data_IF_696474524858
#
_entry.id   IF_696474524858
#
_cell.length_a   1.000
_cell.length_b   1.000
_cell.length_c   1.000
_cell.angle_alpha   90.00
_cell.angle_beta   90.00
_cell.angle_gamma   90.00
#
_symmetry.space_group_name_H-M   'P 1'
#
loop_
_entity.id
_entity.type
_entity.pdbx_description
1 polymer ?
#
# COMPACT_ATOMS: atom_id res chain seq x y z
N UNK A 1 -23.22 -25.56 -68.17
CA UNK A 1 -23.63 -24.12 -67.93
C UNK A 1 -23.95 -23.87 -66.69
N UNK A 2 -24.64 -25.12 -65.90
CA UNK A 2 -25.35 -24.99 -64.24
C UNK A 2 -24.12 -25.27 -63.43
N UNK A 3 -22.92 -26.05 -64.02
CA UNK A 3 -22.07 -26.61 -62.74
C UNK A 3 -21.24 -25.51 -62.41
N UNK A 4 -20.79 -24.03 -63.19
CA UNK A 4 -20.11 -23.01 -63.19
C UNK A 4 -20.87 -22.10 -62.34
N UNK A 5 -22.17 -22.05 -62.07
CA UNK A 5 -22.42 -21.32 -61.27
C UNK A 5 -22.78 -21.45 -59.79
N UNK A 6 -22.53 -22.91 -59.29
CA UNK A 6 -22.57 -23.32 -58.29
C UNK A 6 -21.63 -22.79 -57.92
N UNK A 7 -20.60 -23.29 -58.23
CA UNK A 7 -18.85 -22.95 -58.01
C UNK A 7 -18.61 -21.52 -57.54
N UNK A 8 -19.67 -20.70 -58.17
CA UNK A 8 -18.99 -19.03 -58.05
C UNK A 8 -20.13 -18.48 -56.74
N UNK A 9 -21.25 -19.45 -56.55
CA UNK A 9 -21.98 -19.10 -55.74
C UNK A 9 -20.76 -19.27 -54.40
N UNK A 10 -20.49 -20.64 -54.31
CA UNK A 10 -19.81 -21.12 -52.74
C UNK A 10 -18.35 -20.13 -52.56
N UNK A 11 -17.93 -19.90 -53.68
CA UNK A 11 -16.95 -18.90 -53.73
C UNK A 11 -16.76 -17.59 -53.55
N UNK A 12 -18.21 -17.20 -53.32
CA UNK A 12 -18.94 -15.89 -53.04
C UNK A 12 -19.16 -16.18 -51.72
N UNK A 13 -19.79 -17.22 -51.19
CA UNK A 13 -19.98 -17.34 -49.62
C UNK A 13 -19.13 -17.93 -49.13
N UNK A 14 -18.08 -18.19 -49.33
CA UNK A 14 -16.60 -18.26 -48.97
C UNK A 14 -15.96 -16.91 -48.31
N UNK A 15 -16.32 -16.17 -49.73
CA UNK A 15 -15.51 -14.91 -49.38
C UNK A 15 -16.59 -13.89 -48.02
N UNK A 16 -17.46 -14.26 -48.26
CA UNK A 16 -18.23 -13.10 -47.60
C UNK A 16 -18.26 -13.62 -45.76
N UNK A 17 -17.05 -14.63 -45.42
CA UNK A 17 -17.27 -15.45 -44.11
C UNK A 17 -15.97 -14.37 -43.38
N UNK A 18 -14.90 -13.61 -44.38
CA UNK A 18 -13.68 -13.33 -43.59
C UNK A 18 -13.95 -11.98 -43.07
N UNK A 19 -15.20 -12.32 -41.70
CA UNK A 19 -15.11 -11.36 -41.01
C UNK A 19 -13.49 -11.21 -40.81
N UNK A 20 -12.93 -9.65 -41.30
CA UNK A 20 -11.55 -8.70 -41.26
C UNK A 20 -12.02 -8.25 -39.71
N UNK A 21 -11.50 -8.99 -38.58
CA UNK A 21 -11.57 -8.65 -37.39
C UNK A 21 -10.68 -7.53 -37.44
N UNK A 22 -11.05 -6.09 -37.60
CA UNK A 22 -9.98 -4.97 -37.73
C UNK A 22 -9.55 -5.36 -36.00
N UNK A 23 -8.23 -5.46 -35.86
CA UNK A 23 -7.33 -5.16 -34.72
C UNK A 23 -7.96 -4.06 -34.49
N UNK A 24 -8.18 -3.77 -32.90
CA UNK A 24 -8.07 -2.39 -32.65
C UNK A 24 -6.36 -1.95 -32.04
N UNK A 25 -6.22 -0.79 -32.35
CA UNK A 25 -4.99 -0.49 -32.19
C UNK A 25 -4.92 0.36 -30.68
N UNK A 26 -3.84 0.42 -29.93
CA UNK A 26 -3.64 0.63 -28.82
C UNK A 26 -4.39 2.68 -28.50
N UNK A 27 -4.42 3.28 -29.57
CA UNK A 27 -4.73 4.25 -29.20
C UNK A 27 -6.49 4.37 -29.08
N UNK A 28 -6.93 3.32 -29.95
CA UNK A 28 -8.60 3.54 -30.15
C UNK A 28 -8.87 2.86 -28.65
N UNK A 29 -8.26 1.48 -28.36
CA UNK A 29 -8.55 1.39 -27.15
C UNK A 29 -8.40 2.26 -25.74
N UNK A 30 -7.39 3.05 -25.95
CA UNK A 30 -6.96 4.56 -24.46
C UNK A 30 -8.13 5.62 -24.92
N UNK A 31 -8.87 5.60 -26.22
CA UNK A 31 -9.84 6.47 -26.46
C UNK A 31 -10.89 5.49 -25.83
N UNK A 32 -11.06 4.81 -25.67
CA UNK A 32 -12.54 4.12 -24.82
C UNK A 32 -12.48 3.92 -23.41
N UNK A 33 -11.09 3.57 -22.92
CA UNK A 33 -10.60 3.43 -21.77
C UNK A 33 -10.98 5.19 -21.34
N UNK A 34 -10.56 5.91 -21.98
CA UNK A 34 -10.38 7.62 -21.56
C UNK A 34 -11.74 7.96 -21.58
N UNK A 35 -13.01 7.87 -22.59
CA UNK A 35 -14.43 8.26 -21.90
C UNK A 35 -15.37 7.19 -21.43
N UNK A 36 -14.87 6.21 -21.19
CA UNK A 36 -15.40 5.25 -20.24
C UNK A 36 -15.03 6.02 -18.69
N UNK A 37 -13.83 6.43 -18.64
CA UNK A 37 -13.21 7.06 -17.35
C UNK A 37 -13.76 8.47 -16.90
N UNK A 38 -13.76 8.97 -18.21
CA UNK A 38 -14.00 10.52 -18.23
C UNK A 38 -12.77 11.66 -18.53
N UNK A 39 -11.75 10.73 -18.24
CA UNK A 39 -10.67 12.04 -18.21
C UNK A 39 -9.54 11.21 -19.31
N UNK A 40 -8.86 12.29 -19.85
CA UNK A 40 -7.46 11.34 -20.16
C UNK A 40 -6.43 10.95 -19.50
N UNK A 41 -5.94 9.61 -19.95
CA UNK A 41 -4.62 9.03 -18.73
C UNK A 41 -3.74 9.41 -19.40
N UNK A 42 -2.51 9.88 -18.21
CA UNK A 42 -1.66 10.33 -18.45
C UNK A 42 -0.21 9.42 -18.60
N UNK A 43 0.49 9.37 -19.81
CA UNK A 43 1.73 8.58 -19.93
C UNK A 43 2.17 7.83 -19.45
N UNK A 44 2.37 8.68 -18.05
CA UNK A 44 3.49 8.46 -17.47
C UNK A 44 2.96 6.94 -16.24
N UNK A 45 1.88 6.82 -16.56
CA UNK A 45 1.18 5.92 -15.67
C UNK A 45 0.94 4.60 -16.76
N UNK A 46 1.20 4.53 -17.74
CA UNK A 46 1.23 3.30 -18.86
C UNK A 46 2.19 2.40 -18.96
N UNK A 47 2.52 1.35 -19.15
CA UNK A 47 3.66 0.93 -19.86
C UNK A 47 3.10 0.51 -21.20
N UNK A 48 4.21 0.32 -22.28
CA UNK A 48 3.86 -0.32 -23.48
C UNK A 48 3.40 -1.78 -23.12
N UNK A 49 2.51 -1.94 -23.75
CA UNK A 49 2.47 -3.47 -24.10
C UNK A 49 3.35 -4.09 -25.21
N UNK A 50 3.42 -3.57 -25.96
CA UNK A 50 4.49 -4.12 -27.39
C UNK A 50 3.53 -5.26 -27.92
N UNK A 51 3.30 -5.36 -29.24
CA UNK A 51 2.96 -6.30 -30.17
C UNK A 51 1.66 -6.22 -30.11
N UNK A 52 0.65 -7.22 -30.34
CA UNK A 52 -0.99 -7.27 -30.89
C UNK A 52 -1.79 -7.05 -28.92
N UNK A 53 -2.58 -7.10 -29.33
CA UNK A 53 -3.31 -6.61 -27.89
C UNK A 53 -4.11 -7.85 -27.23
N UNK A 54 -3.13 -8.12 -26.26
CA UNK A 54 -4.18 -9.47 -25.97
C UNK A 54 -5.07 -9.08 -24.55
N UNK A 55 -5.99 -9.45 -24.24
CA UNK A 55 -6.86 -9.58 -23.19
C UNK A 55 -5.67 -9.42 -21.90
N UNK A 56 -4.80 -9.93 -21.56
CA UNK A 56 -4.35 -9.29 -20.82
C UNK A 56 -3.52 -8.23 -20.64
N UNK A 57 -3.11 -8.00 -21.70
CA UNK A 57 -2.19 -6.59 -22.12
C UNK A 57 -3.50 -5.53 -21.91
N UNK A 58 -4.89 -5.44 -22.35
CA UNK A 58 -5.77 -4.62 -22.27
C UNK A 58 -6.28 -4.47 -20.66
N UNK A 59 -6.28 -5.59 -20.23
CA UNK A 59 -6.38 -5.34 -18.22
C UNK A 59 -5.88 -4.81 -17.39
N UNK A 60 -4.03 -5.24 -18.11
CA UNK A 60 -3.30 -4.21 -17.58
C UNK A 60 -3.25 -2.89 -17.86
N UNK A 61 -3.39 -2.24 -19.32
CA UNK A 61 -3.87 -1.27 -19.73
C UNK A 61 -4.92 -0.55 -18.93
N UNK A 62 -5.99 -0.79 -18.76
CA UNK A 62 -7.20 -1.22 -17.91
C UNK A 62 -6.89 -0.50 -16.38
N UNK A 63 -6.38 -1.00 -15.97
CA UNK A 63 -5.78 -1.15 -14.74
C UNK A 63 -4.42 -0.05 -14.17
N UNK A 64 -3.53 0.13 -14.97
CA UNK A 64 -3.11 1.49 -15.16
C UNK A 64 -3.81 2.74 -15.25
N UNK A 65 -4.62 2.71 -15.97
CA UNK A 65 -5.25 3.65 -16.43
C UNK A 65 -6.42 4.53 -15.50
N UNK A 66 -6.77 3.29 -14.18
CA UNK A 66 -7.57 3.81 -13.16
C UNK A 66 -6.61 4.22 -12.24
N UNK A 67 -5.31 4.19 -12.19
CA UNK A 67 -4.45 4.28 -11.40
C UNK A 67 -4.03 2.89 -10.59
N UNK A 68 -3.97 1.60 -11.01
CA UNK A 68 -3.63 0.68 -10.16
C UNK A 68 -2.64 -0.24 -10.46
N UNK A 69 -1.58 0.45 -11.12
CA UNK A 69 -0.18 0.15 -11.57
C UNK A 69 0.51 -0.61 -10.70
N UNK A 70 0.41 0.36 -9.63
CA UNK A 70 1.35 -0.29 -8.25
C UNK A 70 0.56 -2.09 -7.72
N UNK A 71 -1.06 -1.85 -7.85
CA UNK A 71 -1.56 -3.61 -7.41
C UNK A 71 -0.59 -4.51 -8.59
N UNK A 72 -0.78 -4.11 -9.68
CA UNK A 72 0.16 -5.03 -10.37
C UNK A 72 1.82 -5.50 -9.99
N UNK A 73 2.48 -4.55 -9.42
CA UNK A 73 3.63 -4.34 -8.82
C UNK A 73 3.66 -5.26 -7.78
N UNK A 74 2.79 -4.67 -6.80
CA UNK A 74 2.72 -5.63 -5.59
C UNK A 74 2.51 -7.16 -6.15
N UNK A 75 1.69 -7.63 -7.23
CA UNK A 75 1.77 -9.08 -7.36
C UNK A 75 3.75 -9.52 -8.01
N UNK A 76 4.32 -8.71 -8.86
CA UNK A 76 5.20 -9.03 -9.61
C UNK A 76 6.56 -8.94 -8.22
N UNK A 77 6.81 -7.84 -7.37
CA UNK A 77 7.28 -8.27 -6.10
C UNK A 77 6.94 -9.35 -5.41
N UNK A 78 6.03 -9.88 -5.34
CA UNK A 78 5.57 -11.02 -4.31
C UNK A 78 5.97 -12.32 -5.27
N UNK A 79 5.23 -12.62 -6.55
CA UNK A 79 6.49 -13.77 -7.36
C UNK A 79 7.34 -13.92 -7.16
N UNK A 80 8.44 -13.03 -6.59
CA UNK A 80 10.20 -13.16 -7.01
C UNK A 80 10.30 -14.07 -5.63
N UNK A 81 9.18 -14.16 -4.86
CA UNK A 81 9.07 -14.82 -3.47
C UNK A 81 9.13 -16.59 -3.84
N UNK A 82 9.98 -17.77 -3.18
CA UNK A 82 9.63 -18.92 -4.14
C UNK A 82 8.57 -19.54 -3.47
N UNK A 83 7.38 -19.31 -2.18
CA UNK A 83 6.21 -19.42 -1.62
C UNK A 83 5.41 -19.25 -2.72
N UNK A 84 5.30 -18.04 -3.54
CA UNK A 84 4.21 -18.00 -4.82
C UNK A 84 4.77 -17.77 -6.40
N UNK A 85 6.21 -18.59 -6.83
CA UNK A 85 6.47 -17.91 -7.58
C UNK A 85 6.02 -18.52 -9.17
N UNK A 86 4.77 -19.49 -8.81
CA UNK A 86 3.68 -19.58 -9.39
C UNK A 86 2.53 -19.15 -9.88
N UNK A 87 2.20 -18.17 -9.31
CA UNK A 87 1.70 -16.95 -8.99
C UNK A 87 1.57 -15.92 -10.25
N UNK A 88 0.45 -15.69 -10.92
CA UNK A 88 0.64 -15.13 -12.06
C UNK A 88 0.01 -13.36 -11.61
N UNK A 89 -0.12 -12.75 -11.45
CA UNK A 89 -0.45 -10.99 -11.16
C UNK A 89 -1.88 -10.91 -11.84
N UNK A 90 -1.63 -10.86 -13.14
CA UNK A 90 -3.09 -10.19 -13.69
C UNK A 90 -4.18 -11.13 -13.23
N UNK A 91 -4.07 -12.97 -13.57
CA UNK A 91 -5.17 -13.64 -12.69
C UNK A 91 -5.61 -13.34 -11.15
N UNK A 92 -4.45 -13.24 -10.64
CA UNK A 92 -4.91 -13.33 -9.19
C UNK A 92 -5.48 -11.77 -8.92
N UNK A 93 -5.45 -10.67 -9.74
CA UNK A 93 -5.78 -9.54 -9.26
C UNK A 93 -7.34 -9.44 -9.82
N UNK A 94 -7.37 -10.50 -11.10
CA UNK A 94 -8.78 -10.68 -11.84
C UNK A 94 -10.05 -11.43 -10.58
N UNK A 95 -9.19 -12.44 -9.78
CA UNK A 95 -10.45 -13.27 -9.24
C UNK A 95 -10.87 -12.29 -8.00
N UNK A 96 -9.91 -11.37 -7.50
CA UNK A 96 -9.70 -10.48 -6.25
C UNK A 96 -10.90 -9.08 -5.90
N UNK A 97 -10.47 -8.53 -7.87
CA UNK A 97 -11.01 -7.11 -7.71
C UNK A 97 -12.32 -7.14 -8.00
N UNK A 98 -13.48 -6.45 -7.23
CA UNK A 98 -14.31 -5.50 -6.81
C UNK A 98 -14.62 -4.46 -7.86
N UNK A 99 -15.99 -4.41 -8.62
CA UNK A 99 -16.57 -5.30 -9.20
C UNK A 99 -15.69 -6.11 -9.90
N UNK A 100 -15.90 -7.66 -9.80
CA UNK A 100 -14.91 -8.49 -10.84
C UNK A 100 -15.19 -8.09 -12.31
N UNK A 101 -13.90 -8.58 -13.01
CA UNK A 101 -13.80 -8.53 -14.51
C UNK A 101 -14.46 -9.22 -15.45
N UNK A 102 -15.22 -9.36 -16.11
CA UNK A 102 -15.62 -9.71 -16.88
C UNK A 102 -15.11 -11.07 -17.37
N UNK A 103 -15.65 -12.40 -17.08
CA UNK A 103 -15.54 -13.44 -18.05
C UNK A 103 -14.45 -13.38 -19.05
N UNK A 104 -15.47 -12.64 -20.38
CA UNK A 104 -14.96 -12.63 -21.58
C UNK A 104 -13.51 -12.07 -21.67
N UNK A 105 -12.96 -11.29 -20.32
CA UNK A 105 -11.71 -11.27 -20.73
C UNK A 105 -10.63 -11.98 -19.90
N UNK A 106 -11.45 -12.54 -18.95
CA UNK A 106 -10.57 -13.77 -18.42
C UNK A 106 -10.34 -14.88 -18.17
N UNK A 107 -11.18 -15.91 -19.26
CA UNK A 107 -11.17 -16.89 -19.20
C UNK A 107 -10.34 -17.32 -20.05
N UNK A 108 -9.43 -16.37 -21.30
CA UNK A 108 -8.16 -16.43 -21.74
C UNK A 108 -7.34 -15.41 -22.01
N UNK A 109 -6.55 -15.21 -21.21
CA UNK A 109 -5.66 -13.74 -21.23
C UNK A 109 -5.00 -13.50 -22.23
N UNK A 110 -4.90 -15.03 -22.90
CA UNK A 110 -3.74 -15.22 -23.75
C UNK A 110 -3.96 -14.53 -25.62
N UNK A 111 -5.64 -14.61 -25.51
CA UNK A 111 -6.48 -13.97 -26.73
C UNK A 111 -6.51 -12.89 -27.24
N UNK A 112 -6.23 -12.32 -28.81
CA UNK A 112 -6.21 -11.84 -28.99
C UNK A 112 -7.75 -10.79 -28.76
N UNK A 113 -7.64 -9.43 -28.25
CA UNK A 113 -8.58 -8.22 -27.61
C UNK A 113 -9.24 -8.32 -29.25
N UNK A 114 -10.73 -8.40 -28.82
CA UNK A 114 -11.62 -8.23 -29.89
C UNK A 114 -12.82 -6.80 -29.32
N UNK A 115 -13.29 -6.62 -30.65
CA UNK A 115 -14.48 -5.70 -30.60
C UNK A 115 -15.53 -6.18 -29.43
N UNK A 116 -15.71 -7.05 -29.76
CA UNK A 116 -16.85 -7.36 -28.58
C UNK A 116 -16.50 -7.27 -26.99
N UNK A 117 -15.37 -7.47 -26.88
CA UNK A 117 -14.47 -7.08 -25.44
C UNK A 117 -14.73 -5.88 -25.20
N UNK A 118 -14.78 -5.15 -25.73
CA UNK A 118 -14.40 -3.25 -25.82
C UNK A 118 -16.09 -2.97 -24.88
N UNK A 119 -16.97 -4.13 -25.89
CA UNK A 119 -18.46 -3.13 -24.84
C UNK A 119 -18.65 -4.47 -23.34
N UNK A 120 -17.61 -4.86 -23.11
CA UNK A 120 -17.65 -5.82 -21.46
C UNK A 120 -16.15 -4.95 -21.03
N UNK A 121 -15.11 -4.56 -21.07
CA UNK A 121 -14.02 -3.68 -20.84
C UNK A 121 -14.86 -2.35 -20.45
N UNK A 122 -15.64 -1.66 -21.31
CA UNK A 122 -16.44 -0.18 -20.78
C UNK A 122 -17.43 -0.31 -19.85
N UNK A 123 -18.09 -1.10 -20.45
CA UNK A 123 -19.12 -1.64 -19.02
C UNK A 123 -18.89 -1.85 -17.94
N UNK A 124 -17.52 -2.88 -17.59
CA UNK A 124 -16.84 -2.62 -16.26
C UNK A 124 -16.12 -1.54 -15.76
N UNK A 125 -15.92 -0.32 -16.61
CA UNK A 125 -14.74 0.98 -16.35
C UNK A 125 -16.57 1.58 -16.10
N UNK A 126 -17.25 1.58 -16.50
CA UNK A 126 -18.26 2.06 -15.53
C UNK A 126 -18.70 1.66 -14.11
N UNK A 127 -19.07 0.50 -13.93
CA UNK A 127 -19.18 -0.11 -12.94
C UNK A 127 -17.77 0.44 -11.80
N UNK A 128 -16.94 0.48 -12.40
CA UNK A 128 -15.46 1.24 -11.39
C UNK A 128 -15.63 2.29 -11.07
N UNK A 129 -15.88 3.32 -11.57
CA UNK A 129 -16.61 4.55 -11.40
C UNK A 129 -17.22 4.69 -10.51
N UNK A 130 -18.26 4.10 -9.77
CA UNK A 130 -19.22 3.85 -8.73
C UNK A 130 -18.43 3.12 -7.40
N UNK A 131 -17.74 2.15 -7.62
CA UNK A 131 -17.14 1.26 -6.34
C UNK A 131 -15.87 0.78 -7.10
N UNK A 132 -14.61 0.14 -6.85
CA UNK A 132 -13.61 -0.83 -6.59
C UNK A 132 -13.09 -0.72 -6.06
N UNK A 133 -12.95 -2.07 -5.69
CA UNK A 133 -11.69 -2.09 -4.22
C UNK A 133 -11.11 -3.70 -4.46
N UNK A 134 -9.66 -3.89 -4.12
CA UNK A 134 -9.34 -4.87 -4.12
C UNK A 134 -8.05 -4.63 -2.40
N UNK A 135 -8.58 -6.18 -2.11
CA UNK A 135 -7.67 -6.62 -1.06
C UNK A 135 -7.06 -7.93 -0.90
N UNK A 136 -5.89 -8.18 -0.72
CA UNK A 136 -4.96 -9.32 -0.79
C UNK A 136 -4.22 -9.31 0.17
N UNK A 137 -4.00 -10.92 1.08
CA UNK A 137 -2.98 -10.80 2.17
C UNK A 137 -1.95 -12.26 2.14
N UNK A 138 -0.64 -11.83 2.02
CA UNK A 138 0.57 -13.45 2.28
C UNK A 138 1.28 -13.45 3.47
N UNK A 139 1.33 -14.14 3.43
CA UNK A 139 1.80 -14.96 4.90
C UNK A 139 3.14 -15.14 4.98
N UNK A 140 4.43 -15.09 5.74
CA UNK A 140 5.49 -15.62 5.52
C UNK A 140 5.77 -15.64 6.84
N UNK A 141 6.82 -16.29 7.44
CA UNK A 141 7.97 -16.39 8.47
C UNK A 141 7.05 -15.72 10.17
N UNK A 142 5.85 -15.77 10.30
CA UNK A 142 5.37 -15.39 11.71
C UNK A 142 4.46 -14.13 11.09
N UNK A 143 4.92 -13.80 10.13
CA UNK A 143 4.05 -12.04 9.29
C UNK A 143 3.56 -12.30 8.49
N UNK A 144 2.35 -11.56 8.30
CA UNK A 144 1.22 -11.10 6.90
C UNK A 144 1.70 -10.03 7.06
N UNK A 145 1.62 -9.99 5.06
CA UNK A 145 1.42 -8.63 4.23
C UNK A 145 -0.12 -7.99 3.88
N UNK A 146 -0.77 -7.57 4.22
CA UNK A 146 -1.85 -7.43 3.65
C UNK A 146 -2.27 -6.02 2.82
N UNK A 147 -2.46 -5.86 1.74
CA UNK A 147 -2.74 -4.74 0.95
C UNK A 147 -3.83 -4.25 0.32
N UNK A 148 -4.17 -3.54 0.20
CA UNK A 148 -5.61 -3.04 -0.59
C UNK A 148 -5.24 -1.53 -1.01
N UNK A 149 -6.45 -1.73 -2.12
CA UNK A 149 -6.69 -0.69 -3.22
C UNK A 149 -7.86 -0.16 -3.06
N UNK A 150 -8.70 0.80 -3.11
CA UNK A 150 -9.30 1.19 -3.46
C UNK A 150 -9.57 2.64 -4.39
N UNK A 151 -10.76 3.04 -5.09
CA UNK A 151 -11.77 4.02 -5.60
C UNK A 151 -10.40 4.60 -6.85
N UNK A 152 -10.91 5.28 -7.64
CA UNK A 152 -10.33 4.98 -9.05
C UNK A 152 -9.28 6.60 -9.01
N UNK A 153 -8.23 6.68 -9.10
CA UNK A 153 -7.46 7.81 -9.70
C UNK A 153 -8.20 9.07 -10.79
N UNK A 154 -8.22 10.20 -10.43
CA UNK A 154 -8.34 11.15 -11.31
C UNK A 154 -6.89 12.73 -11.30
N UNK A 155 -6.46 12.52 -12.55
CA UNK A 155 -5.50 13.53 -12.68
C UNK A 155 -5.97 14.68 -12.72
N UNK A 156 -6.87 15.53 -12.44
CA UNK A 156 -7.53 16.04 -12.46
C UNK A 156 -8.00 16.87 -10.90
N UNK A 157 -7.97 15.88 -10.10
CA UNK A 157 -8.89 15.68 -8.78
C UNK A 157 -7.93 16.58 -7.73
N UNK A 158 -8.28 16.96 -7.21
CA UNK A 158 -7.34 17.86 -5.73
C UNK A 158 -6.69 16.43 -4.96
N UNK A 159 -5.24 17.19 -4.56
CA UNK A 159 -4.61 15.95 -3.81
C UNK A 159 -5.23 16.08 -2.17
N UNK A 160 -6.15 17.23 -1.96
CA UNK A 160 -6.71 17.52 -0.91
C UNK A 160 -8.82 16.87 -0.43
N UNK A 161 -8.51 15.99 -1.30
CA UNK A 161 -10.16 16.09 -1.34
C UNK A 161 -10.85 15.38 0.21
N UNK A 162 -12.11 15.48 -0.20
CA UNK A 162 -12.71 14.66 1.27
C UNK A 162 -13.32 13.36 1.11
N UNK A 163 -12.51 12.00 1.38
CA UNK A 163 -13.09 10.92 1.19
C UNK A 163 -14.40 10.69 1.82
N UNK A 164 -15.04 11.46 2.65
CA UNK A 164 -16.67 11.28 2.72
C UNK A 164 -17.50 11.83 1.56
N UNK A 165 -17.04 12.71 1.08
CA UNK A 165 -17.76 12.82 -0.60
C UNK A 165 -17.27 12.49 -1.90
N UNK A 166 -16.26 12.11 -1.47
CA UNK A 166 -15.76 11.01 -2.99
C UNK A 166 -15.66 9.30 -2.37
N UNK A 167 -16.90 8.80 -2.85
CA UNK A 167 -17.24 7.34 -2.56
C UNK A 167 -16.00 6.87 -3.40
N UNK A 168 -15.60 7.02 -4.29
CA UNK A 168 -14.05 6.46 -5.57
C UNK A 168 -12.41 7.32 -5.43
N UNK A 169 -12.91 8.00 -4.33
CA UNK A 169 -10.84 8.49 -4.41
C UNK A 169 -10.20 7.51 -4.07
N UNK A 170 -9.04 7.44 -4.88
CA UNK A 170 -8.11 6.65 -5.02
C UNK A 170 -7.68 6.21 -3.13
N UNK A 171 -7.38 5.31 -2.87
CA UNK A 171 -6.51 4.49 -1.38
C UNK A 171 -5.87 3.91 -1.67
N UNK A 172 -4.49 3.72 -0.86
CA UNK A 172 -3.66 2.44 -1.32
C UNK A 172 -2.67 2.45 0.29
N UNK A 173 -3.32 1.03 1.06
CA UNK A 173 -2.39 1.27 1.83
C UNK A 173 -1.89 0.01 1.91
N UNK A 174 -0.36 -0.25 2.83
CA UNK A 174 0.26 -1.49 2.76
C UNK A 174 0.18 -2.02 4.67
N UNK A 175 0.19 -3.29 5.15
CA UNK A 175 0.00 -3.54 6.92
C UNK A 175 0.83 -5.16 6.38
N UNK A 176 1.75 -4.92 7.64
CA UNK A 176 2.67 -5.89 8.34
C UNK A 176 1.51 -6.24 9.28
N UNK A 177 1.02 -7.79 9.81
CA UNK A 177 0.45 -8.08 10.77
C UNK A 177 2.14 -9.25 11.52
N UNK A 178 2.47 -8.70 12.66
CA UNK A 178 3.10 -9.57 13.36
C UNK A 178 2.55 -10.73 14.01
N UNK A 179 2.14 -11.94 14.30
CA UNK A 179 1.63 -12.75 15.17
C UNK A 179 2.60 -12.74 16.13
N UNK A 180 2.50 -12.22 17.69
CA UNK A 180 3.20 -12.64 18.31
C UNK A 180 3.50 -13.72 19.26
N UNK A 181 2.55 -14.62 19.00
CA UNK A 181 2.44 -16.31 19.60
C UNK A 181 3.33 -16.59 18.29
N UNK A 182 3.31 -16.57 17.35
CA UNK A 182 3.86 -17.15 16.38
C UNK A 182 5.89 -16.97 17.00
N UNK A 183 6.12 -17.80 16.89
CA UNK A 183 7.31 -18.73 17.42
C UNK A 183 8.51 -18.47 16.69
N UNK A 184 8.86 -17.31 15.75
CA UNK A 184 10.59 -16.98 15.14
C UNK A 184 10.35 -15.02 14.94
N UNK A 185 9.89 -14.24 15.13
CA UNK A 185 9.80 -12.94 15.07
C UNK A 185 10.13 -12.13 16.71
N UNK A 186 10.98 -11.30 16.32
CA UNK A 186 11.42 -10.07 17.56
C UNK A 186 11.02 -9.03 17.19
N UNK A 187 10.71 -7.94 17.55
CA UNK A 187 10.50 -6.83 16.81
C UNK A 187 11.37 -5.80 17.85
N UNK A 188 11.93 -4.76 16.90
CA UNK A 188 13.23 -4.16 17.35
C UNK A 188 13.40 -2.74 16.33
N UNK A 189 13.75 -1.19 16.92
CA UNK A 189 13.88 -0.63 16.10
C UNK A 189 15.34 -0.45 15.70
N UNK A 190 16.02 -0.06 14.58
CA UNK A 190 17.15 0.00 14.65
C UNK A 190 17.22 1.59 14.10
N UNK A 191 18.93 2.31 14.68
CA UNK A 191 19.22 3.30 14.29
C UNK A 191 20.59 3.46 13.50
N UNK A 192 20.66 3.93 12.30
CA UNK A 192 21.60 3.77 11.36
C UNK A 192 22.91 4.20 12.43
N UNK A 193 24.17 3.78 12.26
CA UNK A 193 25.48 4.19 12.45
C UNK A 193 26.09 5.64 12.47
N UNK A 194 26.39 6.24 13.62
CA UNK A 194 26.69 7.63 12.88
C UNK A 194 25.35 8.59 12.56
N UNK A 195 25.91 9.91 12.26
CA UNK A 195 24.98 11.17 12.29
C UNK A 195 24.35 11.19 10.77
N UNK A 196 24.22 9.71 10.27
CA UNK A 196 23.71 9.78 8.72
C UNK A 196 21.94 9.16 8.51
N UNK A 197 21.38 9.56 8.04
CA UNK A 197 19.93 9.03 7.67
C UNK A 197 20.15 8.04 6.09
N UNK A 198 18.85 6.90 6.12
CA UNK A 198 18.91 6.33 5.04
C UNK A 198 17.65 5.87 5.06
N UNK A 199 17.50 5.67 3.65
CA UNK A 199 15.94 4.94 3.51
C UNK A 199 16.16 3.66 3.93
N UNK A 200 14.64 3.56 4.47
CA UNK A 200 14.29 2.09 5.02
C UNK A 200 14.81 0.96 4.17
N UNK A 201 14.35 0.86 3.02
CA UNK A 201 15.15 -0.08 2.44
C UNK A 201 16.56 -0.56 2.65
N UNK A 202 17.12 0.45 3.03
CA UNK A 202 18.39 0.45 3.16
C UNK A 202 19.32 0.14 4.37
N UNK A 203 18.01 0.61 5.49
CA UNK A 203 18.29 0.20 7.18
C UNK A 203 18.15 -1.77 6.98
N UNK A 204 16.73 -1.81 6.49
CA UNK A 204 16.76 -3.46 6.20
C UNK A 204 17.85 -4.40 5.78
N UNK A 205 18.03 -3.38 4.54
CA UNK A 205 19.08 -4.78 3.55
C UNK A 205 20.52 -4.90 4.55
N UNK A 206 20.99 -3.05 5.41
CA UNK A 206 22.22 -3.35 6.33
C UNK A 206 22.23 -4.30 7.27
N UNK A 207 20.81 -4.82 7.66
CA UNK A 207 20.53 -6.03 9.07
C UNK A 207 20.26 -6.98 8.65
N UNK A 208 20.76 -7.89 9.36
CA UNK A 208 20.57 -8.86 9.13
C UNK A 208 19.74 -9.78 9.64
N UNK A 209 18.89 -10.76 8.96
CA UNK A 209 17.55 -11.04 9.41
C UNK A 209 16.25 -10.48 9.35
N UNK A 210 16.61 -8.98 8.88
CA UNK A 210 14.60 -8.34 9.31
C UNK A 210 14.20 -9.34 7.90
N UNK A 211 12.51 -8.94 8.20
CA UNK A 211 11.66 -9.59 7.58
C UNK A 211 10.61 -8.66 7.08
N UNK A 212 10.34 -7.95 7.96
CA UNK A 212 9.91 -6.68 7.63
C UNK A 212 10.00 -5.47 8.57
N UNK A 213 9.69 -4.33 8.39
CA UNK A 213 9.64 -3.24 8.68
C UNK A 213 9.20 -1.62 8.12
N UNK A 214 8.97 -0.61 9.20
CA UNK A 214 8.10 0.64 8.63
C UNK A 214 9.26 1.74 9.49
N UNK A 215 9.09 2.57 8.58
CA UNK A 215 9.73 4.02 9.21
C UNK A 215 9.40 4.35 10.94
N UNK A 216 10.40 4.98 11.84
CA UNK A 216 10.23 5.80 12.56
C UNK A 216 9.04 6.60 13.22
N UNK A 217 9.20 6.84 14.34
CA UNK A 217 8.95 8.39 14.64
C UNK A 217 9.40 9.93 14.64
N UNK A 218 9.02 10.73 14.60
CA UNK A 218 9.53 12.28 14.47
C UNK A 218 11.04 11.87 14.58
N UNK A 219 11.39 13.31 13.39
CA UNK A 219 12.99 13.49 14.01
C UNK A 219 13.32 14.76 13.06
N UNK A 220 14.24 15.21 13.36
CA UNK A 220 15.06 16.78 13.15
C UNK A 220 16.14 16.45 13.15
N UNK A 221 16.74 16.71 11.70
CA UNK A 221 17.92 16.34 10.75
C UNK A 221 18.46 14.77 11.17
N UNK A 222 19.29 14.19 11.42
CA UNK A 222 19.49 12.89 11.68
C UNK A 222 19.15 12.59 13.37
N UNK A 223 18.49 13.32 14.31
CA UNK A 223 18.17 13.14 15.94
C UNK A 223 16.52 12.54 15.73
N UNK A 224 16.24 11.75 16.28
CA UNK A 224 15.39 11.40 17.11
C UNK A 224 14.33 12.77 17.89
N UNK A 225 13.07 12.60 17.77
CA UNK A 225 12.23 14.11 18.47
C UNK A 225 11.45 12.75 19.23
N UNK A 226 11.64 13.11 20.25
CA UNK A 226 10.97 12.44 21.74
C UNK A 226 11.67 11.39 21.98
N UNK A 227 11.17 10.04 23.39
CA UNK A 227 12.03 9.83 23.41
C UNK A 227 12.31 8.38 23.07
N UNK A 228 13.45 7.85 22.43
CA UNK A 228 13.45 6.57 22.29
C UNK A 228 14.93 5.69 22.48
N UNK A 229 13.99 4.39 22.83
CA UNK A 229 14.76 3.39 23.27
C UNK A 229 14.69 2.12 22.97
N UNK A 230 15.49 1.97 22.86
CA UNK A 230 16.35 0.23 22.22
C UNK A 230 17.28 -0.42 23.05
N UNK A 231 16.57 -1.98 22.82
CA UNK A 231 17.20 -2.65 23.29
C UNK A 231 17.71 -2.63 24.97
N UNK A 232 16.84 -1.81 25.73
CA UNK A 232 17.26 -1.23 26.96
C UNK A 232 17.54 -0.06 27.07
N UNK A 233 18.66 0.75 26.42
CA UNK A 233 19.43 1.19 25.93
C UNK A 233 18.52 2.80 25.97
N UNK A 234 18.50 4.07 26.68
CA UNK A 234 18.07 4.95 26.02
C UNK A 234 18.96 6.08 24.63
N UNK A 235 18.32 5.92 23.54
CA UNK A 235 18.86 6.65 22.51
C UNK A 235 18.93 8.31 22.75
N UNK A 236 17.55 8.41 22.73
CA UNK A 236 17.15 9.42 22.88
C UNK A 236 16.07 9.76 24.68
N UNK A 237 16.69 10.77 25.41
CA UNK A 237 15.87 10.92 27.03
C UNK A 237 15.54 12.04 26.56
N UNK A 238 15.23 12.67 25.98
CA UNK A 238 14.44 14.13 25.68
C UNK A 238 12.83 13.95 25.41
N UNK A 239 12.15 14.11 26.43
CA UNK A 239 10.79 13.47 26.39
C UNK A 239 10.28 14.91 25.80
N UNK A 240 9.15 14.48 24.86
CA UNK A 240 8.22 15.12 24.19
C UNK A 240 6.86 15.65 24.96
N UNK A 241 6.45 16.51 25.70
CA UNK A 241 5.69 16.53 26.45
C UNK A 241 4.16 16.66 25.70
N UNK A 242 3.13 15.74 25.80
CA UNK A 242 1.74 15.38 25.62
C UNK A 242 1.94 14.71 24.32
N UNK A 243 3.26 14.05 23.89
CA UNK A 243 3.42 13.27 22.94
C UNK A 243 2.73 11.80 23.16
N UNK A 244 2.25 11.10 22.56
CA UNK A 244 1.75 9.86 22.91
C UNK A 244 3.20 8.86 22.78
N UNK A 245 3.38 7.68 23.31
CA UNK A 245 4.39 6.55 23.12
C UNK A 245 3.83 5.43 23.35
N UNK A 246 4.92 4.64 22.27
CA UNK A 246 4.33 3.15 22.09
C UNK A 246 5.57 2.50 22.49
N UNK A 247 5.83 1.47 23.48
CA UNK A 247 7.20 0.35 23.97
C UNK A 247 6.27 -0.68 23.67
N UNK A 248 7.33 -1.33 23.55
CA UNK A 248 7.52 -3.61 23.74
C UNK A 248 8.67 -3.67 24.18
N UNK A 249 8.30 -5.25 24.46
CA UNK A 249 9.76 -6.10 24.63
C UNK A 249 9.87 -7.83 23.75
N UNK A 250 11.00 -8.21 24.63
CA UNK A 250 10.90 -9.18 23.95
C UNK A 250 9.87 -10.37 23.68
N UNK A 251 9.01 -10.73 25.05
CA UNK A 251 8.03 -11.13 24.80
C UNK A 251 6.50 -10.69 23.98
N UNK A 252 6.83 -10.30 23.72
CA UNK A 252 5.90 -9.17 22.30
C UNK A 252 4.61 -8.59 23.40
N UNK A 253 4.70 -8.27 24.57
CA UNK A 253 3.93 -7.21 25.09
C UNK A 253 4.17 -5.91 24.60
N UNK A 254 3.38 -5.04 24.30
CA UNK A 254 3.16 -4.01 24.01
C UNK A 254 2.14 -2.67 25.08
N UNK A 255 2.43 -1.57 25.09
CA UNK A 255 2.13 -0.63 25.52
C UNK A 255 2.03 0.40 25.05
N UNK A 256 0.35 1.07 24.52
CA UNK A 256 0.13 2.27 24.41
C UNK A 256 -0.34 3.34 25.24
N UNK A 257 0.41 4.48 25.32
CA UNK A 257 0.27 5.58 26.34
C UNK A 257 0.38 6.70 25.37
N UNK A 258 -1.51 7.18 25.91
CA UNK A 258 -1.52 8.51 25.71
C UNK A 258 -0.44 9.88 25.89
N UNK A 259 -0.71 10.78 25.53
CA UNK A 259 0.02 11.80 25.85
C UNK A 259 -0.07 12.96 26.94
N UNK A 260 -1.37 12.66 27.40
CA UNK A 260 -1.82 13.05 28.32
C UNK A 260 -1.61 12.65 29.48
N UNK A 261 -0.83 11.28 29.52
CA UNK A 261 -0.97 9.94 30.30
C UNK A 261 0.86 10.10 30.91
N UNK A 262 1.31 10.83 30.10
CA UNK A 262 2.56 10.64 30.01
C UNK A 262 2.84 11.87 30.76
N UNK A 263 2.81 12.11 31.68
CA UNK A 263 3.14 13.45 32.87
C UNK A 263 4.78 13.41 33.08
N UNK A 264 5.36 12.26 33.26
CA UNK A 264 7.16 11.71 32.87
C UNK A 264 7.24 10.27 33.10
N UNK A 265 7.77 9.96 32.06
CA UNK A 265 8.28 8.71 31.72
C UNK A 265 9.64 8.20 32.17
N UNK A 266 10.26 8.92 32.71
CA UNK A 266 11.26 8.97 33.38
C UNK A 266 11.18 8.27 35.12
N UNK A 267 9.90 8.68 35.15
CA UNK A 267 9.55 8.23 36.69
C UNK A 267 8.59 7.01 37.31
N UNK A 268 8.06 6.87 35.39
CA UNK A 268 6.68 5.99 35.63
C UNK A 268 7.35 4.21 35.32
N UNK A 269 7.52 3.59 36.29
CA UNK A 269 8.17 2.03 36.39
C UNK A 269 6.77 1.18 35.51
N UNK A 270 5.85 1.70 34.46
CA UNK A 270 5.03 1.06 33.34
C UNK A 270 5.90 0.51 32.24
N UNK A 271 6.84 1.71 32.25
CA UNK A 271 8.21 1.69 31.29
C UNK A 271 9.21 0.60 31.84
N UNK A 272 9.93 0.12 32.81
CA UNK A 272 10.70 -0.65 33.36
C UNK A 272 10.99 -1.85 32.27
N UNK A 273 9.68 -2.74 31.87
CA UNK A 273 9.61 -3.81 31.60
C UNK A 273 9.54 -3.63 30.24
N UNK A 274 9.44 -2.49 29.28
CA UNK A 274 9.66 -2.21 28.04
C UNK A 274 11.49 -1.75 27.18
N UNK A 275 11.92 -3.18 26.76
CA UNK A 275 13.28 -2.43 26.27
C UNK A 275 13.16 -1.57 25.02
N UNK A 276 11.92 -1.38 24.42
CA UNK A 276 12.01 -0.61 23.08
C UNK A 276 11.29 0.29 23.38
N UNK A 277 10.99 1.25 22.72
CA UNK A 277 9.97 2.30 23.33
C UNK A 277 10.25 3.91 22.16
N UNK A 278 9.16 4.08 21.53
CA UNK A 278 8.98 5.37 20.63
C UNK A 278 8.08 6.82 20.92
N UNK A 279 8.24 7.51 21.13
CA UNK A 279 7.49 8.73 21.02
C UNK A 279 7.20 9.48 19.52
N UNK A 280 5.67 9.05 19.40
CA UNK A 280 4.63 10.02 18.02
C UNK A 280 3.56 10.39 18.53
N UNK A 281 2.80 10.35 17.76
CA UNK A 281 1.68 10.59 17.98
C UNK A 281 0.42 11.58 16.70
N UNK A 282 -0.88 11.61 16.69
CA UNK A 282 -1.66 11.76 18.08
C UNK A 282 -1.82 10.00 17.96
N UNK A 283 -2.28 9.34 19.04
CA UNK A 283 -2.97 8.40 19.17
C UNK A 283 -3.93 8.22 18.41
N UNK A 284 -4.30 7.18 18.12
CA UNK A 284 -5.58 7.40 16.63
C UNK A 284 -6.78 6.58 17.61
N UNK A 285 -6.67 5.35 18.36
CA UNK A 285 -7.30 4.38 18.38
C UNK A 285 -7.33 4.17 19.86
N UNK A 286 -7.89 4.03 21.50
CA UNK A 286 -7.72 3.43 22.24
C UNK A 286 -8.84 2.58 22.88
N UNK A 287 -8.41 0.99 22.88
CA UNK A 287 -9.79 0.29 23.72
C UNK A 287 -10.73 0.41 22.26
N UNK A 288 -10.65 0.64 21.29
CA UNK A 288 -11.87 0.59 19.95
C UNK A 288 -12.21 1.87 19.83
N UNK A 289 -11.94 2.86 20.69
CA UNK A 289 -12.40 4.26 20.54
C UNK A 289 -11.60 4.87 19.81
N UNK A 290 -12.44 6.04 19.02
CA UNK A 290 -11.72 6.69 18.44
C UNK A 290 -11.16 7.92 19.90
N UNK A 291 -9.36 8.29 19.65
CA UNK A 291 -9.23 9.08 20.59
C UNK A 291 -9.49 11.13 20.08
N UNK A 292 -9.53 11.28 20.41
CA UNK A 292 -9.69 13.04 20.52
C UNK A 292 -8.52 13.67 20.44
N UNK A 293 -8.02 13.07 21.13
CA UNK A 293 -6.78 13.79 21.66
C UNK A 293 -5.68 14.16 20.40
N UNK A 294 -5.58 15.20 19.67
CA UNK A 294 -4.90 15.86 19.07
C UNK A 294 -2.88 16.13 19.24
N UNK A 295 -2.94 16.03 20.77
CA UNK A 295 -1.57 16.45 21.08
C UNK A 295 -0.80 17.56 20.87
N UNK A 296 -1.59 18.57 20.43
CA UNK A 296 -0.92 19.84 19.90
C UNK A 296 -0.29 19.76 18.48
N UNK A 297 -0.63 18.95 17.94
CA UNK A 297 -0.31 18.70 16.20
C UNK A 297 -1.12 19.62 15.60
N UNK A 298 0.09 20.50 14.52
CA UNK A 298 -0.17 21.47 13.42
C UNK A 298 -1.94 21.04 13.19
N UNK A 299 -2.59 22.15 12.98
CA UNK A 299 -3.83 21.46 11.85
C UNK A 299 -3.79 21.77 10.59
N UNK A 300 -2.79 21.96 9.57
CA UNK A 300 -2.01 20.89 8.45
C UNK A 300 -1.81 19.82 8.58
N UNK A 301 -1.37 19.41 9.75
CA UNK A 301 -1.23 18.04 9.71
C UNK A 301 -1.94 17.12 10.00
N UNK A 302 -2.89 17.35 10.89
CA UNK A 302 -4.58 16.70 11.13
C UNK A 302 -5.61 16.97 10.02
N UNK A 303 -5.69 17.87 9.30
CA UNK A 303 -6.49 18.36 8.60
C UNK A 303 -6.35 18.12 7.18
N UNK A 304 -5.60 17.96 6.94
CA UNK A 304 -4.77 17.73 5.27
C UNK A 304 -4.51 15.97 5.13
N UNK A 305 -4.48 15.62 3.97
CA UNK A 305 -4.25 14.11 3.54
C UNK A 305 -2.90 14.26 2.75
N UNK A 306 -2.14 12.97 3.97
CA UNK A 306 -1.00 13.09 4.11
C UNK A 306 -0.58 11.67 3.92
N UNK A 307 0.17 10.97 3.18
CA UNK A 307 1.02 9.62 3.71
C UNK A 307 0.88 9.48 5.28
N UNK A 308 0.71 8.58 5.37
CA UNK A 308 0.64 8.26 7.03
C UNK A 308 1.48 6.68 7.56
N UNK A 309 2.05 6.90 8.13
CA UNK A 309 2.45 5.52 8.82
C UNK A 309 2.07 5.29 10.89
N UNK A 310 1.65 4.23 10.62
CA UNK A 310 1.06 3.45 11.85
C UNK A 310 1.55 2.90 12.51
N UNK A 311 1.56 2.40 14.15
CA UNK A 311 1.72 1.28 14.78
C UNK A 311 0.12 1.05 15.42
N UNK A 312 -0.02 -0.32 15.88
CA UNK A 312 -1.45 -0.71 16.47
C UNK A 312 -1.50 -1.85 16.76
N UNK A 313 -2.41 -2.48 17.59
CA UNK A 313 -2.44 -4.03 17.71
C UNK A 313 -3.96 -3.81 17.69
N UNK A 314 -4.69 -5.12 17.54
CA UNK A 314 -5.65 -5.56 18.18
C UNK A 314 -6.37 -6.46 19.32
N UNK A 315 -4.84 -6.34 20.31
CA UNK A 315 -4.62 -7.11 21.64
C UNK A 315 -3.72 -8.42 21.13
N UNK A 316 -3.51 -8.86 20.49
CA UNK A 316 -3.13 -10.53 20.46
C UNK A 316 -1.94 -9.98 18.61
N UNK A 317 -2.00 -9.05 18.44
CA UNK A 317 -0.89 -8.89 17.04
C UNK A 317 -0.36 -7.57 17.11
N UNK A 318 0.97 -7.52 16.52
CA UNK A 318 1.43 -6.50 16.39
C UNK A 318 0.98 -5.51 14.79
N UNK A 319 0.45 -4.26 14.63
CA UNK A 319 0.30 -4.32 13.10
C UNK A 319 0.79 -2.76 12.67
N UNK A 320 1.37 -2.96 11.52
CA UNK A 320 2.81 -1.71 10.71
C UNK A 320 1.62 -0.96 9.70
N UNK A 321 0.99 -0.36 9.56
CA UNK A 321 0.49 0.11 8.58
C UNK A 321 1.02 1.49 7.52
N UNK A 322 1.15 1.49 6.76
CA UNK A 322 1.43 2.83 5.78
C UNK A 322 0.00 2.73 4.42
N UNK A 323 0.16 4.02 4.57
CA UNK A 323 -1.16 4.64 3.97
C UNK A 323 -0.33 5.78 2.47
N UNK A 324 -0.15 5.37 1.27
CA UNK A 324 0.27 6.03 0.80
C UNK A 324 -0.52 7.17 0.23
N UNK A 325 -0.04 8.20 -0.22
CA UNK A 325 -0.51 9.61 -0.23
C UNK A 325 0.15 10.76 -1.16
N UNK A 326 -0.64 11.79 -1.62
CA UNK A 326 -0.12 13.25 -2.76
C UNK A 326 0.33 11.98 -4.13
N UNK A 327 -0.36 11.41 -4.70
CA UNK A 327 -0.44 10.73 -5.65
C UNK A 327 -2.10 10.65 -6.33
N UNK A 328 -2.77 11.82 -7.01
CA UNK A 328 -4.24 11.74 -7.17
C UNK A 328 -4.72 10.20 -8.14
N UNK A 329 -3.67 9.72 -8.71
CA UNK A 329 -3.59 8.03 -9.58
C UNK A 329 -3.72 7.33 -8.70
N UNK A 330 -2.48 7.14 -7.89
CA UNK A 330 -2.25 6.02 -7.17
C UNK A 330 -3.49 6.20 -5.52
N UNK A 331 -3.01 6.82 -4.70
CA UNK A 331 -3.38 7.88 -3.49
C UNK A 331 -3.52 9.02 -2.91
N UNK A 332 -4.51 9.19 -2.59
CA UNK A 332 -4.55 10.92 -1.93
C UNK A 332 -4.06 11.24 -0.83
N UNK A 333 -3.89 9.83 -0.01
CA UNK A 333 -3.79 9.92 1.45
C UNK A 333 -4.91 10.22 2.16
N UNK A 334 -4.67 10.25 3.62
CA UNK A 334 -5.51 10.44 4.82
C UNK A 334 -5.20 11.67 5.52
N UNK A 335 -6.55 12.36 6.09
CA UNK A 335 -6.65 13.09 7.08
C UNK A 335 -6.23 12.26 8.51
N UNK A 336 -5.72 13.04 9.97
CA UNK A 336 -6.00 11.79 10.68
C UNK A 336 -6.65 11.80 11.28
N UNK A 337 -7.96 12.00 10.85
CA UNK A 337 -9.92 11.16 10.94
C UNK A 337 -10.00 10.19 10.25
N UNK A 338 -9.42 10.56 8.80
CA UNK A 338 -9.41 9.48 8.24
C UNK A 338 -8.90 8.40 8.32
N UNK A 339 -7.63 8.38 8.66
CA UNK A 339 -6.71 7.67 9.54
C UNK A 339 -7.07 6.46 10.47
N UNK A 340 -7.78 7.07 11.54
CA UNK A 340 -8.67 6.62 12.15
C UNK A 340 -9.84 5.28 11.95
N UNK A 341 -10.45 5.96 11.08
CA UNK A 341 -11.18 5.12 10.07
C UNK A 341 -10.83 3.98 9.54
N UNK A 342 -9.71 4.44 8.68
CA UNK A 342 -9.02 3.08 8.36
C UNK A 342 -8.32 2.20 9.16
N UNK A 343 -7.75 2.54 10.07
CA UNK A 343 -7.14 1.85 11.33
C UNK A 343 -8.03 0.96 11.92
N UNK A 344 -9.58 1.29 12.24
CA UNK A 344 -10.72 0.53 12.46
C UNK A 344 -10.55 -0.74 11.86
N UNK A 345 -10.93 -0.26 10.34
CA UNK A 345 -11.44 -0.79 9.41
C UNK A 345 -10.02 -2.23 8.96
N UNK A 346 -8.93 -1.82 9.17
CA UNK A 346 -7.77 -2.88 9.32
C UNK A 346 -7.77 -3.80 10.58
N UNK A 347 -8.46 -3.35 11.50
CA UNK A 347 -9.07 -4.65 12.76
C UNK A 347 -8.19 -4.10 13.74
N UNK A 348 -7.72 -2.69 13.98
CA UNK A 348 -7.16 -2.32 15.36
C UNK A 348 -7.88 -1.74 16.27
N UNK A 349 -7.40 -2.25 17.53
CA UNK A 349 -8.17 -1.93 18.62
C UNK A 349 -7.34 -0.67 19.25
N UNK A 350 -5.65 -0.47 19.16
CA UNK A 350 -5.34 0.64 19.83
C UNK A 350 -4.40 0.79 18.61
N UNK A 351 -4.00 1.71 18.21
CA UNK A 351 -3.14 2.97 17.22
C UNK A 351 -2.30 3.97 17.51
N UNK A 352 -1.37 4.18 16.94
CA UNK A 352 -0.48 5.46 17.45
C UNK A 352 -0.12 5.68 15.77
N UNK A 353 0.40 7.12 15.17
CA UNK A 353 0.44 7.25 14.00
C UNK A 353 1.74 8.11 14.57
N UNK A 354 2.57 7.50 13.34
CA UNK A 354 4.26 7.44 13.47
C UNK A 354 4.33 8.75 12.49
N UNK A 355 5.80 9.05 12.15
CA UNK A 355 6.22 10.24 11.14
C UNK A 355 5.86 9.97 10.09
N UNK A 356 5.13 10.90 9.25
CA UNK A 356 4.19 10.62 8.09
C UNK A 356 4.84 11.55 6.64
N UNK A 357 4.03 11.26 5.63
CA UNK A 357 4.49 12.12 4.63
C UNK A 357 5.30 11.90 3.87
N UNK A 358 6.59 12.17 3.83
CA UNK A 358 7.67 12.17 2.58
C UNK A 358 8.10 10.57 3.17
N UNK A 359 8.41 10.29 5.04
CA UNK A 359 9.11 9.31 5.52
C UNK A 359 8.44 7.99 5.44
N UNK A 360 7.04 8.12 4.80
CA UNK A 360 5.96 6.99 5.39
C UNK A 360 6.66 5.95 4.25
N UNK A 361 7.33 5.14 4.49
CA UNK A 361 7.50 3.49 4.09
C UNK A 361 7.42 2.02 5.08
N UNK A 362 7.18 1.22 3.98
CA UNK A 362 6.79 -0.07 4.23
C UNK A 362 7.73 -1.05 3.78
N UNK A 363 8.81 -1.94 4.19
CA UNK A 363 9.68 -2.73 3.38
C UNK A 363 9.33 -4.11 4.02
N UNK A 364 8.79 -5.34 3.19
CA UNK A 364 8.71 -6.64 3.84
C UNK A 364 9.52 -7.58 2.77
N UNK A 365 10.35 -8.66 3.02
CA UNK A 365 11.11 -9.38 2.11
C UNK A 365 11.50 -9.33 1.40
N UNK A 366 12.21 -8.02 1.06
CA UNK A 366 13.31 -7.78 0.17
C UNK A 366 13.06 -6.66 -0.39
N UNK A 367 11.70 -6.36 -0.46
CA UNK A 367 10.60 -5.06 -1.32
C UNK A 367 10.14 -4.00 -0.11
N UNK A 368 9.95 -3.21 -1.02
CA UNK A 368 9.14 -1.71 -0.64
C UNK A 368 7.60 -1.68 -1.16
N UNK A 369 6.64 -1.67 -0.27
CA UNK A 369 5.15 -1.87 -0.60
C UNK A 369 4.69 -0.70 -0.14
N UNK A 370 5.36 0.88 -0.38
CA UNK A 370 4.79 1.97 -0.73
C UNK A 370 5.29 2.75 -1.08
N UNK A 371 4.64 3.74 -2.17
CA UNK A 371 5.23 4.75 -2.66
C UNK A 371 5.96 5.59 -2.40
N UNK A 372 6.99 6.18 -2.77
CA UNK A 372 7.82 7.53 -2.27
C UNK A 372 7.32 8.69 -2.46
N UNK A 373 6.32 9.41 -1.57
CA UNK A 373 6.01 10.76 -2.00
C UNK A 373 6.65 11.64 -2.04
N UNK A 374 7.84 11.60 -2.40
CA UNK A 374 8.35 13.06 -2.53
C UNK A 374 9.00 13.43 -3.91
N UNK A 375 9.02 14.26 -4.18
CA UNK A 375 9.20 15.12 -5.80
C UNK A 375 9.90 14.65 -6.67
N UNK A 376 10.71 13.40 -6.33
CA UNK A 376 11.70 12.48 -7.41
C UNK A 376 11.80 11.45 -7.26
N UNK A 377 10.18 10.47 -6.58
CA UNK A 377 9.88 9.04 -6.25
C UNK A 377 10.70 8.57 -5.69
N UNK A 378 11.65 9.12 -4.79
CA UNK A 378 12.89 8.47 -4.20
C UNK A 378 12.28 8.22 -2.47
N UNK A 379 12.52 7.06 -1.84
CA UNK A 379 12.61 7.26 -0.28
C UNK A 379 12.90 7.91 0.36
N UNK A 380 12.42 8.58 1.51
CA UNK A 380 13.51 9.64 2.23
C UNK A 380 14.44 9.19 2.60
N UNK A 381 15.41 9.67 2.98
CA UNK A 381 16.30 8.87 4.27
C UNK A 381 15.69 9.65 5.22
N UNK A 382 15.61 8.29 6.63
CA UNK A 382 15.13 8.31 8.45
C UNK A 382 16.55 8.04 8.78
N UNK A 383 16.05 8.51 10.37
CA UNK A 383 17.26 8.27 11.25
C UNK A 383 17.08 6.82 11.37
N UNK A 384 16.14 6.18 11.62
CA UNK A 384 16.02 5.06 11.74
C UNK A 384 13.98 4.34 11.52
N UNK A 385 13.86 2.74 11.31
CA UNK A 385 13.19 2.35 11.36
C UNK A 385 12.43 1.46 12.37
N UNK A 386 11.37 1.13 12.46
CA UNK A 386 10.90 -0.02 13.24
C UNK A 386 11.16 -1.47 12.55
N UNK A 387 11.69 -2.66 13.09
CA UNK A 387 12.28 -3.81 12.13
C UNK A 387 11.64 -4.49 12.55
N UNK A 388 11.36 -5.84 12.33
CA UNK A 388 10.99 -7.20 12.40
C UNK A 388 12.35 -8.34 12.17
N UNK A 389 12.87 -8.90 13.07
CA UNK A 389 13.96 -9.71 12.83
C UNK A 389 13.40 -11.18 13.14
N UNK A 390 13.97 -11.67 12.51
CA UNK A 390 13.71 -13.14 12.19
C UNK A 390 14.65 -14.11 13.77
N UNK A 391 14.12 -14.86 14.35
CA UNK A 391 14.77 -15.52 15.67
C UNK A 391 15.78 -15.86 15.98
N UNK A 392 16.87 -15.41 16.74
CA UNK A 392 18.25 -15.97 16.44
C UNK A 392 19.12 -14.57 15.65
N UNK A 393 18.47 -13.74 14.55
CA UNK A 393 19.10 -12.86 14.15
C UNK A 393 18.94 -11.21 14.93
N UNK A 394 19.86 -10.76 15.77
CA UNK A 394 20.63 -9.74 16.57
C UNK A 394 20.51 -8.72 15.20
N UNK A 395 20.08 -7.33 16.08
CA UNK A 395 20.87 -6.36 15.86
C UNK A 395 22.37 -6.21 15.74
N UNK A 396 22.96 -5.99 14.64
CA UNK A 396 24.26 -5.48 14.22
C UNK A 396 24.42 -4.37 15.06
N UNK A 397 25.57 -4.34 16.37
CA UNK A 397 25.72 -3.44 17.34
C UNK A 397 26.57 -2.43 17.14
#
# INVERSE_FOLDING_TARGET
MKACIFAFLILATLMMSSETSFAITKDELLSHISKSLGYGVPKKYLTDPGGDLTNSSVIRLALESMGWGFVITVYDQITILPEWSDMDSLTEISKKISPPLPSVLTDDLGSTFSEENIKALTGWLELCKKKVSWKDSFSSEGTALTVFKHGLGDPSGPANGDLEKGVNEPLFAAMITVDMDAVNCQIATAVMVGANKAPLATIAVENYGVIGGINGGYFAGAKPIGILRRQGHTDNAKFWPQRSAFGWNEKGETIFIDGKEVASISSDSRFDKYTEMLQAGPLLLKNGEYSENTENIRENVLNMRHPRTIVGTDGKRVMWAVIDGRDNMHSVGATIEETRKVCKWLGMTTALNLDGGGSSSLWWRGNTFSLPSNSNDVERPIPYGVLIFREGSGVRQ
#
